data_IF_970321093236
#
_entry.id   IF_970321093236
#
_cell.length_a   1.000
_cell.length_b   1.000
_cell.length_c   1.000
_cell.angle_alpha   90.00
_cell.angle_beta   90.00
_cell.angle_gamma   90.00
#
_symmetry.space_group_name_H-M   'P 1'
#
loop_
_entity.id
_entity.type
_entity.pdbx_description
1 polymer ?
#
# COMPACT_ATOMS: atom_id res chain seq x y z
N UNK A 1 40.34 -27.77 -32.99
CA UNK A 1 39.65 -27.47 -31.81
C UNK A 1 38.19 -28.11 -32.19
N UNK A 2 37.60 -28.83 -31.12
CA UNK A 2 36.10 -28.98 -30.82
C UNK A 2 35.25 -29.27 -32.07
N UNK A 3 34.75 -30.38 -32.59
CA UNK A 3 33.44 -31.07 -32.95
C UNK A 3 32.29 -30.30 -32.04
N UNK A 4 31.14 -29.93 -33.44
CA UNK A 4 29.86 -29.83 -32.57
C UNK A 4 29.00 -30.97 -33.56
N UNK A 5 28.66 -32.32 -32.43
CA UNK A 5 27.84 -33.15 -32.53
C UNK A 5 26.54 -32.58 -32.97
N UNK A 6 26.26 -33.71 -33.78
CA UNK A 6 24.64 -33.53 -34.40
C UNK A 6 23.72 -34.25 -33.33
N UNK A 7 22.07 -34.07 -33.62
CA UNK A 7 20.88 -35.07 -32.77
C UNK A 7 20.04 -34.05 -31.97
N UNK A 8 18.87 -34.05 -31.91
CA UNK A 8 17.48 -34.63 -32.79
C UNK A 8 16.58 -34.13 -32.36
N UNK A 9 15.68 -33.43 -32.94
CA UNK A 9 14.02 -32.93 -33.04
C UNK A 9 13.47 -33.25 -31.71
N UNK A 10 12.55 -32.49 -31.15
CA UNK A 10 11.27 -32.99 -30.86
C UNK A 10 10.10 -31.49 -30.44
N UNK A 11 9.23 -31.53 -31.56
CA UNK A 11 7.70 -30.69 -31.86
C UNK A 11 7.34 -30.78 -30.29
N UNK A 12 6.39 -29.73 -29.53
CA UNK A 12 5.15 -29.53 -28.67
C UNK A 12 5.14 -27.84 -28.97
N UNK A 13 3.75 -28.29 -30.12
CA UNK A 13 2.85 -27.15 -30.03
C UNK A 13 2.22 -27.11 -28.26
N UNK A 14 2.02 -26.01 -27.57
CA UNK A 14 1.78 -26.12 -26.54
C UNK A 14 0.96 -24.22 -26.51
N UNK A 15 0.11 -23.75 -26.93
CA UNK A 15 -0.25 -22.62 -26.90
C UNK A 15 -0.44 -22.14 -25.31
N UNK A 16 0.19 -21.86 -24.55
CA UNK A 16 0.76 -20.98 -23.27
C UNK A 16 0.82 -19.46 -23.27
N UNK A 17 -0.89 -18.55 -23.15
CA UNK A 17 -0.61 -17.51 -23.13
C UNK A 17 0.72 -16.94 -22.43
N UNK A 18 1.23 -16.34 -22.83
CA UNK A 18 3.04 -15.11 -22.23
C UNK A 18 1.93 -14.79 -21.08
N UNK A 19 2.06 -15.17 -19.98
CA UNK A 19 1.49 -14.61 -18.86
C UNK A 19 2.94 -13.50 -18.66
N UNK A 20 2.70 -12.48 -19.36
CA UNK A 20 3.82 -11.05 -19.19
C UNK A 20 3.90 -11.12 -17.90
N UNK A 21 4.70 -11.63 -16.84
CA UNK A 21 4.87 -11.36 -15.62
C UNK A 21 5.83 -9.93 -15.34
N UNK A 22 4.70 -9.14 -15.44
CA UNK A 22 5.38 -7.62 -15.67
C UNK A 22 6.05 -7.86 -14.11
N UNK A 23 7.54 -7.64 -14.48
CA UNK A 23 8.04 -6.97 -13.36
C UNK A 23 7.77 -6.05 -12.35
N UNK A 24 7.27 -6.40 -11.16
CA UNK A 24 6.98 -5.18 -10.38
C UNK A 24 7.92 -4.49 -10.21
N UNK A 25 7.97 -2.88 -10.79
CA UNK A 25 9.09 -2.11 -10.32
C UNK A 25 9.31 -2.17 -9.17
N UNK A 26 10.04 -3.17 -8.05
CA UNK A 26 9.73 -2.74 -6.89
C UNK A 26 11.29 -1.48 -6.25
N UNK A 27 11.10 -0.34 -7.09
CA UNK A 27 11.67 0.73 -6.66
C UNK A 27 10.55 1.41 -5.78
N UNK A 28 11.06 1.41 -4.25
CA UNK A 28 10.06 2.54 -3.42
C UNK A 28 9.07 3.14 -3.54
N UNK A 29 8.83 3.40 -4.01
CA UNK A 29 7.58 5.09 -4.68
C UNK A 29 8.28 5.64 -3.62
N UNK A 30 8.92 6.96 -4.08
CA UNK A 30 9.15 8.07 -3.36
C UNK A 30 7.52 8.62 -2.31
N UNK A 31 7.40 8.85 -0.73
CA UNK A 31 6.06 9.88 -0.82
C UNK A 31 5.72 10.85 -1.79
N UNK A 32 4.67 10.06 -1.87
CA UNK A 32 4.41 11.12 -2.65
C UNK A 32 2.75 11.90 -2.33
N UNK A 33 2.16 13.40 -2.67
CA UNK A 33 0.91 13.54 -2.41
C UNK A 33 0.20 13.80 -3.79
N UNK A 34 -1.01 13.02 -4.07
CA UNK A 34 -1.79 13.29 -5.32
C UNK A 34 -2.83 13.45 -5.16
N UNK A 35 -3.54 14.45 -5.47
CA UNK A 35 -4.97 14.13 -5.99
C UNK A 35 -5.64 14.45 -4.28
N UNK A 36 -4.88 14.57 -3.31
CA UNK A 36 -5.34 14.81 -1.92
C UNK A 36 -4.82 13.81 -1.03
N UNK A 37 -4.15 12.48 -1.73
CA UNK A 37 -3.94 11.87 -1.07
C UNK A 37 -2.35 11.36 -0.94
N UNK A 38 -2.00 11.19 0.57
CA UNK A 38 -0.62 11.24 0.30
C UNK A 38 0.06 9.16 0.83
N UNK A 39 0.56 8.76 -0.01
CA UNK A 39 1.23 7.76 -0.33
C UNK A 39 2.47 7.48 0.40
N UNK A 40 2.45 6.51 0.93
CA UNK A 40 3.94 5.49 1.78
C UNK A 40 3.97 3.87 1.76
N UNK A 41 4.85 3.68 1.62
CA UNK A 41 5.19 2.02 1.78
C UNK A 41 5.47 2.08 3.25
N UNK A 42 5.03 1.23 4.10
CA UNK A 42 5.10 0.64 5.17
C UNK A 42 4.98 -0.64 5.95
N UNK A 43 5.72 -1.07 6.54
CA UNK A 43 5.67 -2.44 7.38
C UNK A 43 5.04 -2.53 8.00
N UNK A 44 3.97 -3.34 8.88
CA UNK A 44 3.26 -3.90 9.76
C UNK A 44 4.49 -4.41 10.78
N UNK A 45 4.01 -4.48 11.59
CA UNK A 45 4.82 -4.97 12.82
C UNK A 45 4.86 -6.79 12.73
N UNK A 46 4.01 -6.95 12.09
CA UNK A 46 3.92 -8.84 11.14
C UNK A 46 4.77 -9.31 10.44
N UNK A 47 5.52 -8.05 9.87
CA UNK A 47 6.55 -8.16 8.69
C UNK A 47 5.55 -7.96 7.49
N UNK A 48 4.52 -7.44 7.19
CA UNK A 48 4.03 -7.61 6.16
C UNK A 48 4.43 -6.33 5.33
N UNK A 49 4.53 -6.04 4.54
CA UNK A 49 4.55 -4.51 3.66
C UNK A 49 3.54 -4.05 2.82
N UNK A 50 2.75 -2.84 3.22
CA UNK A 50 1.78 -2.79 2.08
C UNK A 50 2.11 -0.84 1.98
N UNK A 51 1.19 -0.82 0.79
CA UNK A 51 1.11 1.31 0.56
C UNK A 51 0.03 1.42 1.42
N UNK A 52 0.44 2.17 2.02
CA UNK A 52 -0.85 2.87 2.89
C UNK A 52 -0.92 4.29 2.19
N UNK A 53 -2.19 4.41 2.13
CA UNK A 53 -2.69 5.88 1.58
C UNK A 53 -3.62 6.59 2.60
N UNK A 54 -2.84 7.52 2.62
CA UNK A 54 -3.78 8.94 3.67
C UNK A 54 -4.52 9.62 2.82
N UNK A 55 -5.76 9.89 3.13
CA UNK A 55 -6.30 11.32 2.87
C UNK A 55 -5.86 12.45 3.56
N UNK A 56 -5.34 13.59 3.09
CA UNK A 56 -4.59 14.37 3.19
C UNK A 56 -5.58 15.63 3.23
N UNK A 57 -6.32 15.83 2.00
CA UNK A 57 -7.51 17.29 1.57
C UNK A 57 -8.51 16.56 2.58
N UNK A 58 -8.96 17.93 3.20
CA UNK A 58 -9.81 17.97 4.55
C UNK A 58 -11.23 17.67 3.84
N UNK A 59 -11.37 18.20 2.64
CA UNK A 59 -12.71 17.98 1.86
C UNK A 59 -13.50 16.53 1.54
N UNK A 60 -12.36 15.98 1.38
CA UNK A 60 -12.26 14.05 0.94
C UNK A 60 -12.28 13.38 2.47
N UNK A 61 -12.28 14.06 3.14
CA UNK A 61 -12.60 12.88 5.32
C UNK A 61 -13.74 12.68 4.75
N UNK A 62 -14.27 11.34 5.58
CA UNK A 62 -15.47 10.97 5.98
C UNK A 62 -16.34 11.84 6.50
N UNK A 63 -17.61 12.08 6.45
CA UNK A 63 -18.34 13.02 7.21
C UNK A 63 -18.34 12.59 8.89
N UNK A 64 -18.09 11.33 9.30
CA UNK A 64 -18.24 10.47 10.53
C UNK A 64 -16.80 11.15 11.31
N UNK A 65 -15.78 11.97 10.37
CA UNK A 65 -14.24 12.67 10.95
C UNK A 65 -14.48 13.23 12.36
N UNK A 66 -15.73 14.27 12.06
CA UNK A 66 -16.37 15.31 12.36
C UNK A 66 -16.60 14.47 14.21
N UNK A 67 -17.57 13.71 14.50
CA UNK A 67 -18.02 12.88 15.55
C UNK A 67 -16.63 12.12 16.42
N UNK A 68 -15.98 11.50 15.42
CA UNK A 68 -15.07 10.91 15.89
C UNK A 68 -13.92 11.88 16.58
N UNK A 69 -13.21 13.21 15.89
CA UNK A 69 -12.67 14.26 16.93
C UNK A 69 -13.64 14.89 17.77
N UNK A 70 -14.81 14.59 18.12
CA UNK A 70 -15.81 15.34 19.32
C UNK A 70 -15.85 14.18 20.12
N UNK A 71 -15.69 13.23 19.83
CA UNK A 71 -15.77 11.90 21.12
C UNK A 71 -14.31 11.83 21.23
N UNK A 72 -13.15 11.92 20.39
CA UNK A 72 -11.64 11.58 21.01
C UNK A 72 -11.23 10.61 20.95
N UNK A 73 -11.79 9.69 19.76
CA UNK A 73 -11.64 8.78 19.16
C UNK A 73 -10.77 8.65 18.28
N UNK A 74 -9.30 8.29 18.73
CA UNK A 74 -7.98 8.90 18.34
C UNK A 74 -7.73 7.61 17.07
N UNK A 75 -8.15 6.47 17.18
CA UNK A 75 -8.44 5.42 16.35
C UNK A 75 -8.55 5.12 15.60
N UNK A 76 -10.50 5.66 15.82
CA UNK A 76 -11.40 5.83 14.47
C UNK A 76 -10.87 6.84 13.74
N UNK A 77 -10.37 8.09 14.13
CA UNK A 77 -9.74 9.46 13.63
C UNK A 77 -8.82 8.50 12.64
N UNK A 78 -7.45 8.04 12.55
CA UNK A 78 -6.37 7.15 12.31
C UNK A 78 -7.16 6.78 10.83
N UNK A 79 -8.08 5.82 11.57
CA UNK A 79 -8.99 4.69 9.95
C UNK A 79 -9.15 5.65 9.36
N UNK A 80 -10.15 6.61 9.76
CA UNK A 80 -10.80 8.05 8.66
C UNK A 80 -10.00 8.46 8.25
N UNK A 81 -8.80 8.69 8.41
CA UNK A 81 -7.68 9.16 7.35
C UNK A 81 -7.21 8.38 5.78
N UNK A 82 -7.17 7.11 6.56
CA UNK A 82 -6.70 6.00 5.70
C UNK A 82 -7.94 6.05 4.37
N UNK A 83 -7.54 6.02 2.83
CA UNK A 83 -8.30 5.12 2.46
C UNK A 83 -9.32 3.94 2.53
N UNK A 84 -10.41 3.64 1.71
CA UNK A 84 -11.26 2.29 2.42
C UNK A 84 -10.41 1.45 1.64
N UNK A 85 -9.57 1.39 0.70
CA UNK A 85 -8.56 0.24 0.46
C UNK A 85 -7.53 0.30 1.01
N UNK A 86 -6.72 0.61 1.50
CA UNK A 86 -5.29 0.75 2.74
C UNK A 86 -6.61 0.17 4.11
N UNK A 87 -7.44 0.86 3.99
CA UNK A 87 -8.24 0.04 5.28
C UNK A 87 -8.79 -1.63 4.87
N UNK A 88 -9.37 -1.70 3.88
CA UNK A 88 -9.29 -3.37 3.40
C UNK A 88 -8.16 -3.81 3.88
N UNK A 89 -7.13 -3.96 3.31
CA UNK A 89 -5.71 -4.12 2.94
C UNK A 89 -5.52 -4.77 4.69
N UNK A 90 -5.16 -3.57 5.64
CA UNK A 90 -5.37 -3.40 7.00
C UNK A 90 -6.04 -5.11 7.80
N UNK A 91 -7.08 -4.84 7.61
CA UNK A 91 -7.92 -6.08 7.83
C UNK A 91 -7.77 -7.15 7.40
N UNK A 92 -7.59 -7.61 5.99
CA UNK A 92 -6.85 -8.34 4.95
C UNK A 92 -5.53 -9.12 6.03
N UNK A 93 -4.77 -8.51 6.27
CA UNK A 93 -3.22 -8.77 6.68
C UNK A 93 -3.51 -9.37 7.85
N UNK A 94 -4.59 -8.70 8.78
CA UNK A 94 -4.68 -9.08 10.44
C UNK A 94 -3.42 -7.62 10.81
N UNK A 95 -3.68 -6.47 10.64
CA UNK A 95 -3.09 -5.46 11.52
C UNK A 95 -3.98 -4.82 12.69
N UNK A 96 -3.10 -4.97 13.73
CA UNK A 96 -3.53 -4.97 15.46
C UNK A 96 -3.58 -3.77 15.32
N UNK A 97 -4.17 -3.04 16.18
CA UNK A 97 -4.30 -1.92 16.83
C UNK A 97 -2.98 -1.82 17.59
N UNK A 98 -1.76 -2.17 17.79
CA UNK A 98 -0.67 -2.18 17.91
C UNK A 98 -0.14 -1.25 16.45
N UNK A 99 -0.38 -1.80 15.42
CA UNK A 99 -0.14 -1.62 14.02
C UNK A 99 -0.40 -0.21 13.63
N UNK A 100 -1.67 -0.14 14.19
CA UNK A 100 -2.53 1.38 13.73
C UNK A 100 -1.53 2.59 14.87
N UNK A 101 -0.82 2.29 15.96
CA UNK A 101 0.00 3.36 16.76
C UNK A 101 1.39 3.20 16.83
N UNK A 102 1.99 2.23 15.85
CA UNK A 102 3.17 2.59 15.99
C UNK A 102 4.10 2.52 14.53
N UNK A 103 2.38 2.49 13.67
CA UNK A 103 2.97 2.15 11.95
C UNK A 103 2.10 3.36 11.61
N UNK A 104 1.01 3.23 11.54
CA UNK A 104 0.10 3.50 10.50
C UNK A 104 -0.46 5.30 11.24
N UNK A 105 -0.15 5.64 12.43
CA UNK A 105 -0.50 7.05 12.98
C UNK A 105 0.62 7.75 12.48
N UNK A 106 2.19 7.01 12.56
CA UNK A 106 3.05 7.75 11.95
C UNK A 106 3.06 8.42 10.61
N UNK A 107 2.81 7.37 9.74
CA UNK A 107 2.53 7.78 8.44
C UNK A 107 1.42 8.50 8.34
N UNK A 108 0.52 8.95 9.19
CA UNK A 108 -0.83 9.47 8.73
C UNK A 108 -0.40 11.01 9.61
N UNK A 109 0.36 11.55 10.30
CA UNK A 109 0.52 12.05 10.55
C UNK A 109 2.20 12.59 9.72
N UNK A 110 2.97 12.48 8.88
CA UNK A 110 3.49 12.56 7.80
C UNK A 110 3.01 13.19 7.16
N UNK A 111 1.75 12.65 6.40
CA UNK A 111 0.64 13.17 5.36
C UNK A 111 0.48 14.13 5.53
N UNK A 112 -0.29 14.50 6.95
CA UNK A 112 -0.50 15.51 7.25
C UNK A 112 0.17 16.96 7.35
N UNK A 113 1.62 16.52 7.87
CA UNK A 113 2.83 17.50 7.92
C UNK A 113 2.54 18.18 6.65
N UNK A 114 3.20 17.35 5.42
CA UNK A 114 3.19 17.66 4.30
C UNK A 114 2.34 18.62 3.19
N UNK A 115 1.18 17.75 3.55
CA UNK A 115 -0.08 18.69 3.37
C UNK A 115 -0.20 20.19 3.58
N UNK A 116 0.36 19.90 4.77
CA UNK A 116 0.14 21.69 5.69
C UNK A 116 1.03 22.35 4.85
N UNK A 117 2.53 22.16 4.67
CA UNK A 117 3.59 22.85 4.36
C UNK A 117 2.91 24.00 2.84
#
# INVERSE_FOLDING_TARGET
MATANNKTTRKTTTKAEDVEVLDADTTPEKPAIVDGIYTEEATLTNGVSLKIEVIVDKDQLPASMSSLVFEGNLEGMILAQVTPLTRKLLDLTGATRKDLHEVIAPVVQRGTELAGE
#
